data_IF_671499472275
#
_entry.id   IF_671499472275
#
_cell.length_a   1.000
_cell.length_b   1.000
_cell.length_c   1.000
_cell.angle_alpha   90.00
_cell.angle_beta   90.00
_cell.angle_gamma   90.00
#
_symmetry.space_group_name_H-M   'P 1'
#
loop_
_entity.id
_entity.type
_entity.pdbx_description
1 polymer ?
#
# COMPACT_ATOMS: atom_id res chain seq x y z
N UNK A 1 54.97 5.71 4.85
CA UNK A 1 55.08 5.60 2.96
C UNK A 1 55.46 4.84 1.98
N UNK A 2 56.18 3.49 2.66
CA UNK A 2 56.75 2.25 2.20
C UNK A 2 55.30 1.57 1.51
N UNK A 3 54.08 1.61 1.77
CA UNK A 3 53.24 0.63 1.61
C UNK A 3 52.34 1.42 0.37
N UNK A 4 52.47 2.44 0.12
CA UNK A 4 51.53 2.89 -1.06
C UNK A 4 52.58 2.72 -2.10
N UNK A 5 53.91 2.53 -1.98
CA UNK A 5 54.62 2.10 -3.47
C UNK A 5 54.66 1.18 -3.95
N UNK A 6 54.24 -0.28 -3.17
CA UNK A 6 54.25 -1.39 -3.04
C UNK A 6 52.74 -1.36 -4.31
N UNK A 7 51.56 -1.09 -3.86
CA UNK A 7 50.16 -0.79 -4.65
C UNK A 7 50.82 0.36 -5.79
N UNK A 8 51.50 1.38 -5.71
CA UNK A 8 51.12 1.83 -7.10
C UNK A 8 52.06 1.06 -8.03
N UNK A 9 53.00 0.37 -7.66
CA UNK A 9 54.14 -0.60 -8.53
C UNK A 9 53.34 -1.62 -8.91
N UNK A 10 52.13 -2.53 -8.10
CA UNK A 10 51.76 -3.37 -9.00
C UNK A 10 50.32 -3.00 -9.69
N UNK A 11 49.83 -1.65 -9.24
CA UNK A 11 48.85 -0.52 -10.62
C UNK A 11 49.66 -0.55 -11.57
N UNK A 12 50.74 -0.25 -11.45
CA UNK A 12 51.52 0.64 -12.60
C UNK A 12 52.07 -1.13 -13.69
N UNK A 13 52.79 -2.30 -13.03
CA UNK A 13 52.75 -3.56 -13.11
C UNK A 13 51.81 -3.93 -14.34
N UNK A 14 50.65 -4.18 -13.97
CA UNK A 14 49.86 -4.80 -14.64
C UNK A 14 48.84 -4.23 -15.54
N UNK A 15 49.47 -2.52 -15.69
CA UNK A 15 48.43 -1.52 -16.03
C UNK A 15 46.94 -1.26 -16.28
N UNK A 16 46.31 -1.84 -14.50
CA UNK A 16 45.30 -2.28 -13.98
C UNK A 16 44.35 -0.61 -13.91
N UNK A 17 44.75 0.43 -14.13
CA UNK A 17 43.91 1.74 -14.45
C UNK A 17 44.10 1.81 -16.01
N UNK A 18 45.03 1.13 -17.39
CA UNK A 18 44.73 1.30 -18.10
C UNK A 18 43.52 0.40 -19.04
N UNK A 19 43.03 -0.70 -17.84
CA UNK A 19 42.05 -1.83 -18.49
C UNK A 19 40.87 -1.87 -17.45
N UNK A 20 41.09 -0.88 -15.90
CA UNK A 20 39.51 -0.72 -15.49
C UNK A 20 38.96 0.24 -16.07
N UNK A 21 39.62 1.21 -16.96
CA UNK A 21 38.93 2.60 -17.54
C UNK A 21 38.06 2.28 -18.81
N UNK A 22 38.54 1.32 -19.42
CA UNK A 22 37.27 0.94 -20.89
C UNK A 22 36.22 0.26 -20.14
N UNK A 23 36.78 -0.35 -18.80
CA UNK A 23 35.70 -1.37 -18.19
C UNK A 23 34.21 -0.35 -17.64
N UNK A 24 35.14 0.69 -16.79
CA UNK A 24 34.07 1.55 -15.78
C UNK A 24 33.53 1.77 -17.06
N UNK A 25 33.64 2.43 -18.62
CA UNK A 25 33.31 3.27 -19.09
C UNK A 25 32.34 1.79 -19.57
N UNK A 26 32.06 0.71 -20.27
CA UNK A 26 31.11 -0.17 -20.55
C UNK A 26 30.35 -0.14 -19.77
N UNK A 27 30.99 -0.59 -18.24
CA UNK A 27 29.58 -0.31 -17.21
C UNK A 27 28.69 0.80 -17.11
N UNK A 28 29.05 2.08 -17.39
CA UNK A 28 28.62 3.42 -17.66
C UNK A 28 27.79 2.97 -18.61
N UNK A 29 28.02 3.12 -19.78
CA UNK A 29 27.26 2.62 -21.21
C UNK A 29 26.14 1.80 -21.04
N UNK A 30 26.58 0.42 -20.13
CA UNK A 30 25.59 -0.37 -19.97
C UNK A 30 23.91 0.02 -19.08
N UNK A 31 24.66 0.79 -17.69
CA UNK A 31 23.90 1.25 -16.88
C UNK A 31 23.13 2.56 -17.68
N UNK A 32 23.48 3.70 -18.33
CA UNK A 32 23.13 4.32 -18.63
C UNK A 32 21.93 4.85 -19.95
N UNK A 33 22.36 3.47 -21.09
CA UNK A 33 20.96 3.18 -21.90
C UNK A 33 20.25 2.77 -21.48
N UNK A 34 19.10 2.78 -21.19
CA UNK A 34 17.90 2.16 -20.56
C UNK A 34 17.56 0.78 -21.59
N UNK A 35 17.20 0.92 -22.59
CA UNK A 35 17.31 -0.62 -23.18
C UNK A 35 17.91 -1.52 -22.86
N UNK A 36 19.57 -1.34 -23.08
CA UNK A 36 20.68 -2.13 -22.92
C UNK A 36 20.83 -2.64 -21.14
N UNK A 37 20.46 -1.88 -20.67
CA UNK A 37 20.68 -2.25 -18.84
C UNK A 37 19.42 -3.22 -18.74
N UNK A 38 18.25 -3.08 -19.25
CA UNK A 38 17.12 -3.34 -19.13
C UNK A 38 17.50 -5.01 -19.87
N UNK A 39 17.85 -5.15 -21.28
CA UNK A 39 18.35 -6.54 -21.35
C UNK A 39 19.88 -7.14 -21.21
N UNK A 40 20.74 -6.58 -20.33
CA UNK A 40 21.44 -7.27 -19.93
C UNK A 40 21.48 -7.45 -17.66
N UNK A 41 20.82 -6.60 -17.56
CA UNK A 41 20.30 -6.51 -15.91
C UNK A 41 19.15 -7.33 -15.98
N UNK A 42 18.71 -8.54 -16.60
CA UNK A 42 17.70 -9.17 -16.54
C UNK A 42 16.46 -9.03 -14.69
N UNK A 43 17.30 -8.61 -13.87
CA UNK A 43 16.85 -8.93 -12.21
C UNK A 43 16.70 -7.30 -12.01
N UNK A 44 17.06 -6.59 -12.88
CA UNK A 44 16.48 -5.03 -12.75
C UNK A 44 14.94 -4.41 -12.77
N UNK A 45 14.50 -4.11 -11.34
CA UNK A 45 13.36 -4.06 -10.78
C UNK A 45 12.32 -3.82 -11.65
N UNK A 46 11.22 -4.49 -12.20
CA UNK A 46 10.43 -4.05 -12.86
C UNK A 46 9.57 -2.88 -12.98
N UNK A 47 9.40 -2.38 -12.02
CA UNK A 47 9.05 -0.75 -11.31
C UNK A 47 9.71 0.16 -12.42
N UNK A 48 11.22 -0.24 -11.86
CA UNK A 48 12.26 0.67 -12.33
C UNK A 48 12.81 0.55 -14.12
N UNK A 49 11.84 -0.70 -14.54
CA UNK A 49 12.75 -0.59 -16.02
C UNK A 49 12.05 0.70 -17.21
N UNK A 50 11.05 1.32 -16.76
CA UNK A 50 10.94 2.37 -17.60
C UNK A 50 11.48 3.77 -17.21
N UNK A 51 12.20 3.50 -15.83
CA UNK A 51 12.94 5.07 -15.63
C UNK A 51 14.81 4.64 -16.08
N UNK A 52 15.27 6.12 -16.62
CA UNK A 52 16.33 6.13 -16.64
C UNK A 52 17.18 5.97 -15.14
N UNK A 53 19.00 5.66 -15.65
CA UNK A 53 19.37 5.31 -14.33
C UNK A 53 19.47 6.80 -13.73
N UNK A 54 19.70 7.77 -14.52
CA UNK A 54 19.65 9.20 -14.03
C UNK A 54 18.73 9.47 -12.78
N UNK A 55 17.40 9.25 -13.47
CA UNK A 55 16.10 9.30 -12.54
C UNK A 55 16.02 8.80 -11.23
N UNK A 56 16.48 6.87 -11.53
CA UNK A 56 16.67 6.69 -10.03
C UNK A 56 17.45 7.28 -9.21
N UNK A 57 18.81 7.38 -9.86
CA UNK A 57 20.02 7.68 -8.95
C UNK A 57 19.18 9.15 -8.30
N UNK A 58 18.46 10.42 -8.96
CA UNK A 58 18.14 11.19 -8.69
C UNK A 58 17.30 11.43 -7.51
N UNK A 59 16.21 10.22 -7.71
CA UNK A 59 15.14 9.79 -6.82
C UNK A 59 15.79 9.11 -5.37
N UNK A 60 16.59 8.24 -5.38
CA UNK A 60 17.19 8.13 -4.38
C UNK A 60 18.33 9.00 -3.55
N UNK A 61 18.59 10.00 -4.63
CA UNK A 61 19.90 11.00 -3.25
C UNK A 61 18.94 12.03 -3.36
N UNK A 62 17.87 12.19 -3.46
CA UNK A 62 16.89 13.76 -3.08
C UNK A 62 16.20 13.20 -1.81
N UNK A 63 16.07 12.54 -1.40
CA UNK A 63 15.73 11.95 -0.20
C UNK A 63 16.67 11.31 0.91
N UNK A 64 17.88 11.05 0.97
CA UNK A 64 18.80 10.84 1.66
C UNK A 64 19.43 11.91 2.99
N UNK A 65 18.60 12.89 3.03
CA UNK A 65 18.60 13.81 3.58
C UNK A 65 17.49 14.63 4.05
N UNK A 66 16.04 13.85 3.61
CA UNK A 66 14.97 14.64 4.13
C UNK A 66 14.60 14.54 5.54
N UNK A 67 14.04 15.82 5.79
CA UNK A 67 14.04 15.70 7.41
C UNK A 67 12.75 15.42 7.72
N UNK A 68 12.08 14.87 9.28
CA UNK A 68 10.85 14.69 9.79
C UNK A 68 11.42 14.86 10.97
N UNK A 69 10.73 15.81 11.76
CA UNK A 69 10.48 16.18 13.47
C UNK A 69 9.90 15.17 13.77
N UNK A 70 10.39 13.65 14.36
CA UNK A 70 9.04 12.45 14.98
C UNK A 70 9.69 12.94 16.69
N UNK A 71 9.77 13.78 17.03
CA UNK A 71 9.29 14.07 18.81
C UNK A 71 7.73 13.99 18.29
N UNK A 72 7.22 13.52 19.96
CA UNK A 72 5.83 13.33 20.17
C UNK A 72 5.49 15.71 19.98
N UNK A 73 3.94 14.99 18.95
CA UNK A 73 3.66 16.85 19.19
C UNK A 73 3.15 16.83 20.67
N UNK A 74 3.31 18.14 20.91
CA UNK A 74 3.36 19.42 21.94
C UNK A 74 2.45 20.42 22.00
N UNK A 75 1.45 20.62 21.32
CA UNK A 75 1.25 22.23 20.92
C UNK A 75 -0.55 21.19 21.10
N UNK A 76 -1.59 22.95 20.60
CA UNK A 76 -3.01 22.61 21.22
C UNK A 76 -3.65 21.49 20.32
N UNK A 77 -4.88 21.08 20.61
CA UNK A 77 -5.65 19.98 19.54
C UNK A 77 -6.81 21.04 19.19
N UNK A 78 -7.39 21.99 20.05
CA UNK A 78 -8.23 22.47 19.74
C UNK A 78 -8.47 22.74 18.70
N UNK A 79 -7.65 23.88 17.61
CA UNK A 79 -7.85 23.79 16.23
C UNK A 79 -8.27 22.42 15.36
N UNK A 80 -7.58 21.11 15.93
CA UNK A 80 -8.03 20.38 15.22
C UNK A 80 -9.34 19.63 16.02
N UNK A 81 -10.01 19.42 16.72
CA UNK A 81 -10.81 19.63 17.27
C UNK A 81 -12.09 20.11 16.51
N UNK A 82 -12.29 21.10 17.09
CA UNK A 82 -13.18 22.11 16.05
C UNK A 82 -13.09 22.38 14.52
N UNK A 83 -12.03 22.21 13.80
CA UNK A 83 -12.25 21.36 12.61
C UNK A 83 -13.40 20.15 12.18
N UNK A 84 -12.70 19.59 12.79
CA UNK A 84 -13.18 17.63 12.67
C UNK A 84 -14.47 17.58 13.66
N UNK A 85 -14.98 18.74 14.45
CA UNK A 85 -16.08 18.96 14.98
C UNK A 85 -17.78 18.57 13.57
N UNK A 86 -17.43 19.69 12.44
CA UNK A 86 -17.33 18.93 11.93
C UNK A 86 -17.77 18.18 10.59
N UNK A 87 -17.17 17.38 10.78
CA UNK A 87 -16.53 15.68 9.82
C UNK A 87 -17.74 14.82 10.52
N UNK A 88 -17.78 14.22 9.45
CA UNK A 88 -18.78 12.90 9.64
C UNK A 88 -17.67 11.78 10.17
N UNK A 89 -17.36 11.80 11.07
CA UNK A 89 -15.95 10.62 11.79
C UNK A 89 -16.64 9.09 12.09
N UNK A 90 -16.23 8.40 11.47
CA UNK A 90 -16.61 6.97 11.99
C UNK A 90 -16.74 6.71 13.54
N UNK A 91 -16.99 5.84 13.76
CA UNK A 91 -17.55 5.36 15.19
C UNK A 91 -17.36 3.99 15.26
N UNK A 92 -16.41 3.25 16.60
CA UNK A 92 -16.22 1.91 16.63
C UNK A 92 -16.76 0.75 16.34
N UNK A 93 -18.00 0.99 17.05
CA UNK A 93 -19.32 0.22 17.02
C UNK A 93 -20.31 -0.07 15.42
N UNK A 94 -20.20 0.85 14.89
CA UNK A 94 -20.34 0.79 13.53
C UNK A 94 -19.28 0.07 12.35
N UNK A 95 -18.53 -0.42 12.88
CA UNK A 95 -17.51 -0.80 12.19
C UNK A 95 -17.45 -2.07 11.71
N UNK A 96 -18.22 -2.61 10.25
CA UNK A 96 -18.33 -4.07 9.83
C UNK A 96 -17.17 -4.91 9.69
N UNK A 97 -17.74 -6.53 10.14
CA UNK A 97 -16.72 -7.15 10.74
C UNK A 97 -17.02 -8.86 9.15
N UNK A 98 -16.07 -9.27 9.37
CA UNK A 98 -16.09 -10.46 8.90
C UNK A 98 -15.80 -11.72 9.56
N UNK A 99 -17.27 -12.34 10.15
CA UNK A 99 -17.09 -13.27 11.32
C UNK A 99 -16.69 -14.44 10.94
N UNK A 100 -15.94 -15.33 11.77
CA UNK A 100 -15.18 -16.45 11.53
C UNK A 100 -16.41 -17.65 11.52
N UNK A 101 -17.67 -17.34 12.49
CA UNK A 101 -18.62 -18.35 12.15
C UNK A 101 -19.47 -18.26 11.02
N UNK A 102 -19.43 -17.27 9.92
CA UNK A 102 -19.78 -16.83 9.11
C UNK A 102 -18.74 -17.53 7.73
N UNK A 103 -17.91 -17.26 8.25
CA UNK A 103 -16.52 -17.84 7.03
C UNK A 103 -16.99 -19.65 7.30
N UNK A 104 -17.31 -19.88 8.42
CA UNK A 104 -17.59 -21.56 8.18
C UNK A 104 -18.40 -21.97 7.95
N UNK A 105 -20.13 -21.20 8.13
CA UNK A 105 -21.26 -21.56 7.58
C UNK A 105 -20.68 -21.59 5.88
N UNK A 106 -20.41 -20.44 5.55
CA UNK A 106 -20.36 -20.21 3.64
C UNK A 106 -19.41 -21.68 3.21
N UNK A 107 -18.52 -22.03 3.87
CA UNK A 107 -17.50 -23.03 3.55
C UNK A 107 -18.12 -24.49 3.26
N UNK A 108 -18.60 -24.61 4.38
CA UNK A 108 -20.06 -25.99 4.66
C UNK A 108 -20.99 -25.92 3.26
N UNK A 109 -21.26 -24.88 2.97
CA UNK A 109 -21.65 -25.19 1.70
C UNK A 109 -21.31 -25.15 0.32
N UNK A 110 -20.26 -24.70 0.27
CA UNK A 110 -19.40 -24.82 -0.98
C UNK A 110 -18.26 -26.12 -1.31
N UNK A 111 -17.81 -26.68 0.01
CA UNK A 111 -17.09 -27.61 0.20
C UNK A 111 -17.21 -28.61 -0.97
N UNK A 112 -18.63 -29.34 -1.14
CA UNK A 112 -18.89 -30.24 -1.93
C UNK A 112 -18.39 -29.88 -3.47
N UNK A 113 -18.42 -28.60 -3.75
CA UNK A 113 -18.12 -28.20 -5.39
C UNK A 113 -16.95 -27.98 -5.50
N UNK A 114 -15.85 -28.24 -4.47
CA UNK A 114 -14.02 -27.02 -4.59
C UNK A 114 -13.44 -28.95 -5.08
N UNK A 115 -12.53 -28.65 -5.52
CA UNK A 115 -11.26 -30.00 -5.62
C UNK A 115 -10.54 -29.95 -4.47
N UNK A 116 -9.60 -30.88 -4.10
CA UNK A 116 -8.84 -31.13 -3.60
C UNK A 116 -7.64 -29.99 -3.37
N UNK A 117 -7.11 -29.43 -3.75
CA UNK A 117 -6.03 -28.63 -4.10
C UNK A 117 -6.92 -27.40 -3.65
N UNK A 118 -7.71 -26.65 -4.00
CA UNK A 118 -8.72 -25.60 -3.64
C UNK A 118 -8.80 -26.25 -2.18
N UNK A 119 -9.49 -26.59 -1.86
CA UNK A 119 -9.29 -27.32 -0.32
C UNK A 119 -8.61 -27.06 0.55
N UNK A 120 -7.03 -27.59 -0.03
CA UNK A 120 -5.91 -27.18 0.81
C UNK A 120 -5.43 -26.23 1.29
N UNK A 121 -5.90 -25.16 0.63
CA UNK A 121 -5.38 -23.93 0.73
C UNK A 121 -6.84 -22.79 1.07
N UNK A 122 -7.51 -23.34 1.20
CA UNK A 122 -8.71 -22.42 1.59
C UNK A 122 -8.72 -21.82 2.39
N UNK A 123 -8.13 -22.41 3.78
CA UNK A 123 -7.80 -21.39 5.32
C UNK A 123 -7.09 -20.67 5.78
N UNK A 124 -5.74 -20.69 4.44
CA UNK A 124 -5.24 -18.85 3.71
C UNK A 124 -6.24 -17.95 4.04
N UNK A 125 -7.03 -17.86 3.72
CA UNK A 125 -8.59 -17.08 3.28
C UNK A 125 -9.48 -16.95 4.35
N UNK A 126 -9.46 -17.63 5.38
CA UNK A 126 -9.96 -17.36 6.65
C UNK A 126 -9.67 -15.85 7.02
N UNK A 127 -10.63 -15.00 7.92
CA UNK A 127 -10.67 -13.57 8.40
C UNK A 127 -9.18 -13.55 9.63
N UNK A 128 -8.52 -12.90 9.15
CA UNK A 128 -6.67 -12.96 10.19
C UNK A 128 -7.11 -12.36 10.81
N UNK A 129 -7.73 -11.28 11.19
CA UNK A 129 -8.40 -10.72 12.48
C UNK A 129 -9.19 -10.79 13.26
N UNK A 130 -9.28 -10.90 14.78
CA UNK A 130 -10.41 -11.38 15.38
C UNK A 130 -11.57 -9.67 15.56
N UNK A 131 -12.75 -9.78 16.00
CA UNK A 131 -13.61 -8.99 15.84
C UNK A 131 -13.65 -7.48 15.85
N UNK A 132 -13.04 -7.63 17.17
CA UNK A 132 -12.02 -6.70 17.92
C UNK A 132 -11.39 -5.51 17.00
N UNK A 133 -10.52 -6.41 16.46
CA UNK A 133 -9.07 -6.01 15.70
C UNK A 133 -9.34 -5.41 14.58
N UNK A 134 -10.52 -5.94 14.02
CA UNK A 134 -11.19 -5.73 12.45
C UNK A 134 -11.77 -4.61 12.76
N UNK A 135 -12.84 -3.85 13.19
CA UNK A 135 -13.37 -2.56 14.21
C UNK A 135 -11.92 -1.86 14.27
N UNK A 136 -11.12 -2.24 15.33
CA UNK A 136 -9.87 -1.09 15.47
C UNK A 136 -9.35 -0.95 14.48
N UNK A 137 -8.90 -1.83 12.83
CA UNK A 137 -8.01 -1.47 11.81
C UNK A 137 -9.07 -0.62 10.67
N UNK A 138 -10.07 -0.77 10.98
CA UNK A 138 -11.08 -0.35 10.02
C UNK A 138 -11.53 1.17 10.91
N UNK A 139 -11.96 1.45 12.00
CA UNK A 139 -11.67 3.04 12.39
C UNK A 139 -10.74 3.79 12.45
N UNK A 140 -9.50 3.14 12.75
CA UNK A 140 -8.01 3.64 12.60
C UNK A 140 -8.22 4.24 11.27
N UNK A 141 -8.05 3.36 10.14
CA UNK A 141 -8.25 3.52 8.53
C UNK A 141 -9.14 4.96 8.15
N UNK A 142 -10.46 4.60 8.34
CA UNK A 142 -11.30 5.61 8.44
C UNK A 142 -11.39 6.84 9.03
N UNK A 143 -10.93 6.80 10.02
CA UNK A 143 -10.56 8.34 11.30
C UNK A 143 -9.35 9.46 10.82
N UNK A 144 -8.10 8.15 9.96
CA UNK A 144 -6.99 9.27 9.32
C UNK A 144 -7.38 9.52 8.34
N UNK A 145 -8.06 8.20 7.38
CA UNK A 145 -8.64 9.03 5.56
C UNK A 145 -9.18 10.33 6.30
N UNK A 146 -10.51 10.48 6.94
CA UNK A 146 -11.79 11.61 6.83
C UNK A 146 -10.47 12.72 7.45
N UNK A 147 -9.51 12.38 8.52
CA UNK A 147 -9.17 13.72 9.21
C UNK A 147 -8.38 14.15 8.19
N UNK A 148 -7.40 13.48 7.35
CA UNK A 148 -6.52 13.94 6.43
C UNK A 148 -7.32 14.62 5.53
N UNK A 149 -8.50 14.35 4.77
CA UNK A 149 -9.20 15.14 3.99
C UNK A 149 -9.98 16.54 4.43
N UNK A 150 -10.11 16.55 5.83
CA UNK A 150 -10.72 17.50 6.11
C UNK A 150 -9.61 18.99 6.57
N UNK A 151 -8.34 18.76 6.44
CA UNK A 151 -7.22 19.41 5.94
C UNK A 151 -6.56 19.50 5.45
N UNK A 152 -7.04 19.25 4.20
CA UNK A 152 -6.71 18.62 2.58
C UNK A 152 -5.18 18.74 2.41
N UNK A 153 -5.09 17.47 3.01
CA UNK A 153 -3.72 16.68 3.16
C UNK A 153 -3.92 15.85 2.17
N UNK A 154 -3.26 15.76 0.82
CA UNK A 154 -3.77 14.92 -0.22
C UNK A 154 -3.09 13.77 -0.15
N UNK A 155 -3.84 12.73 -0.03
CA UNK A 155 -3.43 11.40 0.54
C UNK A 155 -4.23 10.42 -0.35
N UNK A 156 -4.08 8.84 -0.84
CA UNK A 156 -4.80 8.09 -1.08
C UNK A 156 -4.40 6.65 -0.47
N UNK A 157 -5.18 5.69 -0.41
CA UNK A 157 -4.71 4.45 -0.09
C UNK A 157 -3.84 3.20 -0.85
N UNK A 158 -3.58 2.45 -0.57
CA UNK A 158 -2.10 1.78 -1.62
C UNK A 158 -2.16 0.92 -0.97
N UNK A 159 -1.27 -0.06 -1.89
CA UNK A 159 -1.11 -1.68 -1.15
C UNK A 159 -2.24 -2.64 -0.88
N UNK A 160 -2.00 -3.16 0.01
CA UNK A 160 -3.48 -4.55 0.07
C UNK A 160 -5.15 -3.68 0.38
N UNK A 161 -4.46 -2.47 1.38
CA UNK A 161 -5.74 -1.59 0.84
C UNK A 161 -6.58 -1.12 -0.39
N UNK A 162 -5.85 -1.27 -1.52
CA UNK A 162 -6.16 -0.85 -2.53
C UNK A 162 -6.87 -1.42 -3.05
N UNK A 163 -6.47 -2.86 -3.33
CA UNK A 163 -6.62 -4.08 -3.36
C UNK A 163 -8.32 -4.23 -2.79
N UNK A 164 -8.20 -4.31 -1.57
CA UNK A 164 -9.39 -4.17 -0.32
C UNK A 164 -10.67 -3.46 -1.15
N UNK A 165 -10.28 -1.78 -1.25
CA UNK A 165 -11.08 -1.04 -1.94
C UNK A 165 -11.30 -1.65 -3.00
N UNK A 166 -10.52 -2.27 -4.22
CA UNK A 166 -10.88 -2.61 -5.29
C UNK A 166 -11.90 -4.27 -5.49
N UNK A 167 -11.65 -5.23 -4.50
CA UNK A 167 -12.28 -6.40 -4.45
C UNK A 167 -13.18 -6.19 -3.88
N UNK A 168 -13.73 -5.67 -2.34
CA UNK A 168 -14.58 -5.56 -1.27
C UNK A 168 -15.22 -4.39 -1.29
N UNK A 169 -14.87 -3.12 -1.44
CA UNK A 169 -15.52 -2.02 -1.20
C UNK A 169 -14.72 -1.96 0.43
N UNK A 170 -13.75 -2.80 0.79
CA UNK A 170 -13.46 -2.84 2.22
C UNK A 170 -12.04 -3.52 2.38
N UNK A 171 -11.71 -3.80 3.59
CA UNK A 171 -10.64 -4.59 3.66
C UNK A 171 -10.50 -6.27 3.04
N UNK A 172 -9.58 -5.91 2.67
CA UNK A 172 -9.42 -7.71 2.44
C UNK A 172 -9.56 -8.58 3.20
N UNK A 173 -10.38 -9.68 3.76
CA UNK A 173 -11.15 -10.62 4.80
C UNK A 173 -9.21 -10.83 5.44
N UNK A 174 -8.83 -11.56 4.71
CA UNK A 174 -7.60 -12.20 5.24
C UNK A 174 -5.85 -11.65 5.33
N UNK A 175 -6.70 -9.91 5.05
CA UNK A 175 -5.57 -8.98 5.74
C UNK A 175 -5.29 -8.63 6.83
N UNK A 176 -3.79 -8.17 7.61
CA UNK A 176 -4.03 -8.05 8.98
C UNK A 176 -3.52 -6.34 8.62
N UNK A 177 -3.00 -5.90 8.12
CA UNK A 177 -2.75 -4.07 8.04
C UNK A 177 -3.91 -3.13 7.15
N UNK A 178 -2.93 -2.22 7.27
CA UNK A 178 -3.73 -0.92 5.85
C UNK A 178 -2.76 -0.18 5.91
N UNK A 179 -2.98 0.46 4.76
CA UNK A 179 -1.91 1.16 4.21
C UNK A 179 -2.33 2.61 3.21
N UNK A 180 -1.87 3.68 3.74
CA UNK A 180 -1.94 5.01 3.19
C UNK A 180 -0.81 5.74 2.99
N UNK A 181 -0.60 6.65 1.44
CA UNK A 181 0.48 7.69 0.82
C UNK A 181 -0.07 8.76 1.25
N UNK A 182 0.90 9.47 1.53
CA UNK A 182 0.02 11.00 1.51
C UNK A 182 1.54 11.93 1.38
N UNK A 183 0.95 13.15 0.97
CA UNK A 183 1.60 14.50 0.17
C UNK A 183 3.06 14.38 1.40
N UNK A 184 4.33 14.09 1.41
CA UNK A 184 5.20 14.32 2.21
C UNK A 184 5.47 15.88 2.69
N UNK A 185 5.19 17.41 1.87
CA UNK A 185 5.47 18.09 2.58
C UNK A 185 4.35 18.37 3.07
N UNK A 186 3.26 17.76 3.03
CA UNK A 186 2.39 17.83 4.65
C UNK A 186 2.38 17.69 5.11
N UNK A 187 3.73 16.67 6.06
CA UNK A 187 4.35 16.18 7.27
C UNK A 187 3.97 16.57 8.66
N UNK A 188 3.92 18.30 8.68
CA UNK A 188 3.97 19.36 9.84
C UNK A 188 2.60 19.24 10.66
N UNK A 189 1.48 19.13 9.42
CA UNK A 189 0.27 19.18 9.68
C UNK A 189 -0.39 17.99 9.49
N UNK A 190 0.14 16.96 8.68
CA UNK A 190 -0.14 15.42 9.38
C UNK A 190 0.40 14.54 10.72
N UNK A 191 1.55 15.51 11.21
CA UNK A 191 1.62 15.29 12.40
C UNK A 191 0.87 15.71 14.01
N UNK A 192 0.11 17.13 13.40
CA UNK A 192 -0.37 17.62 14.19
C UNK A 192 -1.83 16.92 14.32
N UNK A 193 -2.44 17.14 13.02
CA UNK A 193 -3.93 16.33 12.88
C UNK A 193 -3.83 14.73 13.32
N UNK A 194 -2.63 13.74 13.17
CA UNK A 194 -2.80 12.43 13.53
C UNK A 194 -2.54 12.86 15.21
N UNK A 195 -1.52 13.27 16.06
CA UNK A 195 -1.49 12.92 17.07
C UNK A 195 -2.58 13.79 18.23
N UNK A 196 -3.15 14.44 17.44
CA UNK A 196 -4.79 15.22 17.87
C UNK A 196 -6.02 14.58 17.82
N UNK A 197 -6.18 13.30 17.38
CA UNK A 197 -7.16 12.30 17.44
C UNK A 197 -7.50 11.58 18.54
N UNK A 198 -8.70 11.81 19.39
CA UNK A 198 -8.82 11.71 20.52
C UNK A 198 -8.40 9.66 20.90
N UNK A 199 -8.84 8.81 19.56
CA UNK A 199 -8.71 6.95 20.53
C UNK A 199 -7.62 6.61 19.66
N UNK A 200 -6.70 7.35 18.87
CA UNK A 200 -5.78 7.22 17.97
C UNK A 200 -4.19 7.35 18.89
N UNK A 201 -3.40 6.39 18.96
CA UNK A 201 -1.97 6.65 18.88
C UNK A 201 -1.20 6.88 17.87
N UNK A 202 0.08 7.70 17.42
CA UNK A 202 1.24 7.91 16.58
C UNK A 202 2.15 7.19 16.57
N UNK A 203 2.95 6.87 16.15
CA UNK A 203 4.30 6.32 16.22
C UNK A 203 4.90 6.72 14.31
N UNK A 204 6.16 7.65 14.67
CA UNK A 204 6.70 7.95 13.77
C UNK A 204 8.03 7.61 13.55
N UNK A 205 8.32 6.05 12.83
CA UNK A 205 9.33 5.52 12.65
C UNK A 205 10.28 6.28 11.64
N UNK A 206 12.09 5.83 12.19
CA UNK A 206 12.81 6.46 11.48
C UNK A 206 13.01 6.33 10.15
N UNK A 207 12.66 5.15 9.74
CA UNK A 207 12.03 5.00 8.17
C UNK A 207 10.93 5.49 7.20
N UNK A 208 10.58 6.49 7.88
CA UNK A 208 9.97 6.92 7.60
C UNK A 208 8.32 6.12 7.26
N UNK A 209 8.32 5.19 8.03
CA UNK A 209 6.80 4.06 7.84
C UNK A 209 6.00 4.81 9.24
N UNK A 210 5.12 5.62 9.48
CA UNK A 210 4.49 5.66 10.49
C UNK A 210 3.24 4.67 10.83
N UNK A 211 2.83 4.41 11.96
CA UNK A 211 1.78 3.40 12.42
C UNK A 211 1.15 4.17 13.28
N UNK A 212 -0.21 4.17 13.01
CA UNK A 212 -1.66 5.16 13.66
C UNK A 212 -2.58 3.76 14.08
N UNK A 213 -2.87 3.49 15.49
CA UNK A 213 -3.75 2.45 16.03
C UNK A 213 -4.60 2.82 16.90
N UNK A 214 -5.15 2.07 17.47
CA UNK A 214 -6.30 2.63 18.56
C UNK A 214 -5.55 2.30 19.80
N UNK A 215 -5.81 3.63 20.91
CA UNK A 215 -5.23 3.49 21.84
C UNK A 215 -5.20 2.45 22.51
N UNK A 216 -6.59 1.52 22.62
CA UNK A 216 -7.00 0.81 23.49
C UNK A 216 -6.81 -0.95 22.62
N UNK A 217 -5.99 -0.66 21.82
CA UNK A 217 -5.44 -2.21 20.63
C UNK A 217 -4.16 -2.81 21.74
N UNK A 218 -4.15 -4.03 22.01
CA UNK A 218 -3.36 -4.86 22.38
C UNK A 218 -1.70 -4.23 22.05
N UNK A 219 -0.51 -4.41 23.02
CA UNK A 219 0.84 -4.28 22.60
C UNK A 219 1.15 -5.17 21.18
N UNK A 220 1.81 -4.85 20.41
CA UNK A 220 2.37 -5.70 19.29
C UNK A 220 3.17 -6.12 19.67
N UNK A 221 3.20 -7.52 20.43
CA UNK A 221 4.53 -8.30 20.41
C UNK A 221 4.87 -7.88 21.84
N UNK A 222 4.63 -7.57 22.89
CA UNK A 222 4.84 -6.80 24.00
C UNK A 222 5.50 -5.59 23.65
N UNK A 223 6.13 -4.83 22.74
CA UNK A 223 6.61 -3.56 22.45
C UNK A 223 5.87 -2.43 22.99
N UNK A 224 6.31 -1.51 23.51
CA UNK A 224 5.59 -0.07 24.59
C UNK A 224 4.91 0.80 23.66
N UNK A 225 5.57 0.67 22.06
CA UNK A 225 5.02 1.87 21.38
C UNK A 225 4.34 2.14 20.16
N UNK A 226 3.79 0.61 19.70
CA UNK A 226 3.30 0.52 18.96
C UNK A 226 2.06 -0.33 19.52
N UNK A 227 0.85 -0.65 19.23
CA UNK A 227 -0.12 -1.62 19.16
C UNK A 227 -0.97 -1.98 17.76
N UNK A 228 -1.36 -3.38 17.81
CA UNK A 228 -1.73 -3.87 16.75
C UNK A 228 -3.44 -4.46 16.81
N UNK A 229 -4.31 -3.85 15.68
CA UNK A 229 -3.69 -3.60 14.51
C UNK A 229 -3.25 -2.22 14.11
N UNK A 230 -2.38 -1.97 13.34
CA UNK A 230 -2.32 -0.34 12.45
C UNK A 230 -2.49 -0.57 11.46
N UNK A 231 -2.65 0.67 10.86
CA UNK A 231 -2.54 1.21 9.80
C UNK A 231 -0.73 1.84 9.55
N UNK A 232 -0.15 1.80 8.57
CA UNK A 232 0.73 1.68 7.85
C UNK A 232 0.54 3.18 7.07
N UNK A 233 1.30 4.62 7.78
CA UNK A 233 1.20 5.35 6.82
C UNK A 233 2.50 6.06 6.06
N UNK A 234 2.82 5.67 4.75
CA UNK A 234 3.71 6.04 4.08
C UNK A 234 3.55 7.73 3.41
N UNK A 235 5.06 8.33 3.50
CA UNK A 235 5.08 9.21 2.77
C UNK A 235 5.68 9.70 1.26
N UNK A 236 5.01 10.54 0.80
CA UNK A 236 5.76 10.35 -1.18
C UNK A 236 5.79 11.69 -1.40
N UNK A 237 6.70 11.45 -2.46
CA UNK A 237 7.06 12.95 -3.07
C UNK A 237 6.68 12.66 -4.50
N UNK A 238 7.09 14.01 -5.46
CA UNK A 238 6.61 13.57 -6.64
C UNK A 238 7.58 14.77 -7.34
N UNK A 239 7.59 14.85 -8.92
CA UNK A 239 7.91 15.56 -9.81
C UNK A 239 6.71 16.19 -10.61
N UNK A 240 7.08 16.46 -11.47
CA UNK A 240 5.91 16.87 -12.52
C UNK A 240 5.96 15.73 -13.48
N UNK A 241 6.21 14.65 -13.27
CA UNK A 241 6.59 13.54 -14.09
C UNK A 241 6.20 12.00 -13.20
N UNK A 242 6.72 11.90 -12.05
CA UNK A 242 6.48 10.71 -11.15
C UNK A 242 6.03 10.92 -9.52
N UNK A 243 5.72 10.33 -9.35
CA UNK A 243 5.48 10.18 -7.64
C UNK A 243 6.01 8.92 -7.19
N UNK A 244 6.74 8.98 -6.11
CA UNK A 244 7.85 7.70 -5.44
C UNK A 244 7.51 8.10 -4.05
N UNK A 245 7.47 6.72 -2.77
CA UNK A 245 7.75 7.00 -1.43
C UNK A 245 9.08 7.41 -0.95
N UNK A 246 8.76 7.94 -0.02
CA UNK A 246 10.16 8.53 0.81
C UNK A 246 10.80 7.57 1.43
N UNK A 247 10.53 6.36 1.97
CA UNK A 247 10.72 5.04 2.10
C UNK A 247 11.50 4.27 1.64
N UNK A 248 12.96 4.23 2.12
CA UNK A 248 13.14 3.67 1.08
C UNK A 248 13.25 2.01 0.73
N UNK A 249 13.08 1.99 1.09
CA UNK A 249 12.78 -0.06 0.81
C UNK A 249 10.95 -0.05 -0.19
N UNK A 250 10.18 1.02 0.12
CA UNK A 250 9.08 1.38 -0.69
C UNK A 250 8.94 1.38 -2.23
N UNK A 251 10.58 1.96 -2.69
CA UNK A 251 11.01 2.50 -3.79
C UNK A 251 10.54 1.94 -4.79
N UNK A 252 11.12 0.39 -4.28
CA UNK A 252 11.31 -0.95 -5.47
C UNK A 252 9.76 -1.48 -5.53
N UNK A 253 8.86 -0.65 -4.60
CA UNK A 253 7.14 -1.06 -4.64
C UNK A 253 6.52 -0.29 -5.27
N UNK A 254 6.51 0.92 -5.29
CA UNK A 254 5.66 1.90 -5.75
C UNK A 254 6.68 3.11 -6.31
N UNK A 255 6.73 3.13 -7.45
CA UNK A 255 7.11 4.26 -8.28
C UNK A 255 6.51 4.59 -9.79
N UNK A 256 5.57 5.54 -9.72
CA UNK A 256 4.37 5.64 -10.86
C UNK A 256 4.42 6.74 -11.50
N UNK A 257 4.01 6.65 -12.62
CA UNK A 257 3.76 8.48 -13.51
C UNK A 257 2.68 9.15 -12.67
N UNK A 258 2.82 10.18 -12.42
CA UNK A 258 2.14 11.43 -11.64
C UNK A 258 0.78 11.38 -12.10
N UNK A 259 0.64 11.74 -13.10
CA UNK A 259 -0.73 11.07 -13.81
C UNK A 259 -1.34 9.66 -13.48
N UNK A 260 -1.30 8.82 -12.91
CA UNK A 260 -1.61 7.90 -12.74
C UNK A 260 -1.95 7.76 -11.10
N UNK A 261 -1.34 8.51 -10.32
CA UNK A 261 -1.85 8.73 -9.15
C UNK A 261 -2.48 10.13 -8.74
N UNK A 262 -1.83 11.40 -9.67
CA UNK A 262 -2.71 12.38 -9.10
C UNK A 262 -3.20 13.34 -10.23
N UNK A 263 -4.22 14.12 -10.33
CA UNK A 263 -4.77 14.43 -8.70
C UNK A 263 -5.72 12.93 -8.32
N UNK A 264 -6.19 12.60 -7.02
CA UNK A 264 -6.78 11.63 -6.60
C UNK A 264 -7.94 11.55 -7.16
N UNK A 265 -8.43 10.28 -7.10
CA UNK A 265 -9.92 10.30 -7.67
C UNK A 265 -10.86 9.65 -6.62
N UNK A 266 -11.92 9.86 -5.97
CA UNK A 266 -13.37 9.65 -5.46
C UNK A 266 -13.02 7.49 -5.23
N UNK A 267 -13.10 7.20 -3.74
CA UNK A 267 -13.56 5.92 -3.81
C UNK A 267 -14.56 5.99 -2.64
N UNK A 268 -14.83 4.89 -2.26
CA UNK A 268 -15.88 4.45 -1.10
C UNK A 268 -15.00 3.12 -0.33
N UNK A 269 -15.31 3.29 0.59
CA UNK A 269 -14.55 2.14 1.74
C UNK A 269 -16.07 1.97 3.05
N UNK A 270 -16.46 0.65 2.52
CA UNK A 270 -17.06 0.47 3.55
C UNK A 270 -18.17 1.80 3.87
N UNK A 271 -18.90 2.59 3.05
CA UNK A 271 -19.60 3.76 3.02
C UNK A 271 -18.94 4.95 3.43
N UNK A 272 -17.52 4.96 3.48
CA UNK A 272 -17.02 5.94 3.54
C UNK A 272 -16.37 6.99 2.33
N UNK A 273 -16.21 7.79 2.11
CA UNK A 273 -15.54 8.26 1.13
C UNK A 273 -13.85 8.27 1.39
N UNK A 274 -12.88 7.82 0.41
CA UNK A 274 -11.42 7.31 0.59
C UNK A 274 -11.00 7.64 -1.23
N UNK A 275 -9.78 8.53 -0.73
CA UNK A 275 -9.20 8.93 -2.06
C UNK A 275 -8.38 7.74 -2.29
N UNK A 276 -8.40 7.60 -3.58
CA UNK A 276 -7.69 6.96 -4.48
C UNK A 276 -6.58 7.12 -6.00
N UNK A 277 -5.74 6.37 -6.31
CA UNK A 277 -4.73 6.63 -7.40
C UNK A 277 -5.74 7.00 -8.47
N UNK A 278 -5.72 7.96 -9.16
CA UNK A 278 -6.24 8.18 -10.17
C UNK A 278 -6.47 7.46 -11.27
N UNK A 279 -5.87 6.44 -11.87
CA UNK A 279 -5.50 5.24 -12.51
C UNK A 279 -5.28 3.90 -11.96
N UNK A 280 -6.45 3.89 -11.07
CA UNK A 280 -6.57 2.94 -9.97
C UNK A 280 -5.78 1.19 -10.82
N UNK A 281 -7.08 0.85 -11.80
CA UNK A 281 -6.19 -0.02 -12.51
C UNK A 281 -4.85 -0.02 -12.62
N UNK A 282 -4.74 0.86 -13.59
CA UNK A 282 -2.90 1.03 -14.11
C UNK A 282 -1.84 0.53 -12.76
N UNK A 283 -2.07 1.12 -12.09
CA UNK A 283 -1.74 0.71 -10.75
C UNK A 283 -1.82 0.06 -10.07
N UNK A 284 -2.72 -0.70 -9.89
CA UNK A 284 -3.08 -2.27 -9.10
C UNK A 284 -2.15 -3.48 -10.27
N UNK A 285 -2.43 -3.44 -11.77
CA UNK A 285 -2.15 -3.84 -12.80
C UNK A 285 -0.42 -3.93 -12.81
N UNK A 286 0.08 -3.01 -12.46
CA UNK A 286 1.63 -2.86 -12.42
C UNK A 286 2.08 -3.54 -11.58
N UNK A 287 1.76 -3.24 -10.45
CA UNK A 287 2.25 -4.19 -8.98
C UNK A 287 1.93 -5.52 -8.99
N UNK A 288 0.01 -5.61 -8.98
CA UNK A 288 -0.21 -7.09 -8.26
C UNK A 288 -0.83 -7.61 -9.78
N UNK A 289 -0.71 -7.52 -11.05
CA UNK A 289 -1.10 -8.42 -12.37
C UNK A 289 -2.75 -8.48 -12.00
N UNK A 290 -2.97 -9.45 -12.22
CA UNK A 290 -4.15 -9.94 -12.22
C UNK A 290 -5.28 -10.05 -11.04
N UNK A 291 -5.77 -8.63 -10.75
CA UNK A 291 -6.05 -8.51 -9.56
C UNK A 291 -7.55 -8.81 -9.04
N UNK A 292 -8.43 -8.93 -10.22
CA UNK A 292 -10.38 -9.53 -10.64
C UNK A 292 -10.22 -10.94 -10.56
N UNK A 293 -9.22 -11.50 -11.36
CA UNK A 293 -9.27 -12.81 -11.52
C UNK A 293 -9.06 -13.48 -10.46
N UNK A 294 -7.44 -13.09 -9.96
CA UNK A 294 -7.01 -14.04 -8.31
C UNK A 294 -6.84 -13.60 -7.28
N UNK A 295 -6.81 -14.10 -6.62
CA UNK A 295 -6.92 -13.83 -4.64
C UNK A 295 -5.73 -14.31 -4.34
N UNK A 296 -4.92 -13.38 -4.09
CA UNK A 296 -3.64 -14.07 -3.33
C UNK A 296 -3.83 -13.73 -1.61
N UNK A 297 -3.03 -15.15 -1.14
CA UNK A 297 -2.93 -14.97 0.59
C UNK A 297 -1.81 -14.04 0.75
N UNK A 298 -2.16 -13.38 1.83
CA UNK A 298 -0.97 -12.60 2.41
C UNK A 298 0.76 -13.29 2.20
N UNK A 299 1.43 -12.55 2.21
CA UNK A 299 2.82 -12.43 2.16
C UNK A 299 3.66 -11.94 3.22
N UNK A 300 3.41 -11.48 4.18
CA UNK A 300 3.57 -10.73 5.60
C UNK A 300 2.71 -11.09 6.59
N UNK A 301 2.98 -11.79 7.53
CA UNK A 301 2.16 -11.34 9.20
C UNK A 301 2.77 -10.23 9.59
N UNK A 302 2.04 -9.09 9.75
CA UNK A 302 1.93 -7.94 10.38
C UNK A 302 2.19 -8.26 12.07
N UNK A 303 1.18 -9.51 12.15
CA UNK A 303 1.08 -9.75 13.90
C UNK A 303 1.92 -10.30 14.24
N UNK A 304 2.92 -11.19 13.24
CA UNK A 304 3.99 -12.22 14.04
C UNK A 304 5.29 -11.29 13.37
N UNK A 305 5.26 -10.25 12.96
CA UNK A 305 6.28 -9.77 11.91
C UNK A 305 7.33 -10.37 11.35
N UNK A 306 7.06 -11.31 10.53
CA UNK A 306 7.67 -12.43 9.09
C UNK A 306 6.86 -12.29 8.14
N UNK A 307 7.41 -12.67 7.26
CA UNK A 307 7.32 -12.75 5.92
C UNK A 307 6.72 -14.63 6.07
N UNK A 308 5.74 -14.85 5.45
CA UNK A 308 5.30 -15.65 5.34
C UNK A 308 6.51 -16.46 4.30
N UNK A 309 6.45 -18.32 4.79
CA UNK A 309 7.63 -19.23 3.83
C UNK A 309 6.51 -18.85 2.57
N UNK A 310 7.72 -19.28 1.52
CA UNK A 310 6.62 -19.22 0.17
C UNK A 310 6.05 -20.23 -0.38
N UNK A 311 6.29 -21.86 -0.07
CA UNK A 311 5.09 -22.63 0.07
C UNK A 311 4.13 -22.42 0.49
N UNK A 312 3.83 -20.99 1.67
CA UNK A 312 2.47 -21.03 1.91
C UNK A 312 1.71 -19.59 1.67
N UNK A 313 2.83 -19.02 0.35
CA UNK A 313 2.08 -17.93 -0.51
C UNK A 313 1.27 -18.57 -1.60
N UNK A 314 -0.26 -18.89 -1.14
CA UNK A 314 -0.87 -19.64 -2.06
C UNK A 314 -1.78 -18.56 -2.95
N UNK A 315 -2.53 -19.03 -3.87
CA UNK A 315 -3.26 -17.81 -4.82
C UNK A 315 -4.34 -19.19 -5.15
N UNK A 316 -5.85 -18.22 -5.72
CA UNK A 316 -6.71 -19.36 -5.74
C UNK A 316 -7.72 -18.23 -6.80
N UNK A 317 -8.26 -18.62 -7.61
CA UNK A 317 -9.71 -18.10 -8.30
C UNK A 317 -10.50 -17.36 -7.62
N UNK A 318 -10.75 -15.95 -7.71
CA UNK A 318 -11.50 -15.11 -6.77
C UNK A 318 -13.18 -15.61 -6.60
N UNK A 319 -13.32 -16.26 -7.71
CA UNK A 319 -14.83 -16.73 -7.39
C UNK A 319 -14.81 -17.86 -6.55
N UNK A 320 -13.83 -18.87 -5.73
CA UNK A 320 -13.95 -19.36 -5.34
C UNK A 320 -15.02 -18.81 -4.17
N UNK A 321 -14.12 -17.28 -4.30
CA UNK A 321 -14.64 -16.60 -2.47
C UNK A 321 -15.51 -15.80 -2.58
N UNK A 322 -15.97 -15.78 -3.87
CA UNK A 322 -17.29 -14.76 -4.18
C UNK A 322 -18.47 -15.21 -3.36
N UNK A 323 -18.79 -16.91 -3.02
CA UNK A 323 -19.67 -17.01 -2.39
C UNK A 323 -19.56 -17.18 -0.66
N UNK A 324 -18.72 -16.59 0.04
CA UNK A 324 -17.98 -16.32 1.46
C UNK A 324 -17.99 -15.03 1.34
N UNK A 325 -17.32 -14.38 0.70
CA UNK A 325 -17.14 -12.90 1.04
C UNK A 325 -17.87 -11.78 -0.26
N UNK A 326 -18.32 -10.28 0.52
CA UNK A 326 -18.35 -9.95 -1.01
C UNK A 326 -17.77 -9.32 -1.84
N UNK A 327 -18.09 -9.40 -2.70
CA UNK A 327 -17.07 -9.14 -3.91
C UNK A 327 -17.70 -7.66 -5.14
N UNK A 328 -16.88 -6.86 -5.73
CA UNK A 328 -17.66 -5.66 -6.25
C UNK A 328 -17.39 -6.33 -7.77
N UNK A 329 -18.54 -6.15 -8.19
CA UNK A 329 -18.85 -5.80 -10.15
C UNK A 329 -18.61 -4.36 -10.34
N UNK A 330 -18.06 -4.56 -11.37
CA UNK A 330 -18.02 -3.26 -11.97
C UNK A 330 -18.26 -3.23 -13.57
N UNK A 331 -19.98 -2.47 -14.23
CA UNK A 331 -20.19 -2.39 -15.09
C UNK A 331 -20.39 -0.86 -15.90
N UNK A 332 -19.51 -1.30 -16.90
CA UNK A 332 -19.87 0.40 -17.34
C UNK A 332 -20.57 1.12 -18.05
N UNK A 333 -21.37 1.68 -17.82
CA UNK A 333 -22.28 2.58 -18.38
C UNK A 333 -22.27 3.50 -19.01
N UNK A 334 -20.95 4.31 -19.19
CA UNK A 334 -20.95 5.04 -20.38
C UNK A 334 -19.35 5.44 -20.64
N UNK A 335 -18.83 4.89 -22.42
CA UNK A 335 -17.55 4.67 -22.59
C UNK A 335 -17.23 6.25 -22.59
N UNK A 336 -18.42 7.05 -22.89
CA UNK A 336 -17.16 8.29 -23.78
C UNK A 336 -17.04 8.98 -21.93
N UNK A 337 -17.99 9.16 -21.16
CA UNK A 337 -17.77 9.96 -19.98
C UNK A 337 -16.53 8.51 -19.19
N UNK A 338 -16.26 7.24 -18.97
CA UNK A 338 -15.99 6.54 -18.18
C UNK A 338 -16.51 6.01 -16.85
N UNK A 339 -18.02 6.55 -16.50
CA UNK A 339 -19.02 6.44 -16.20
C UNK A 339 -18.98 4.90 -15.57
N UNK A 340 -18.89 4.20 -14.53
CA UNK A 340 -19.26 2.71 -14.07
C UNK A 340 -19.80 3.00 -12.75
N UNK A 341 -20.70 1.74 -12.99
CA UNK A 341 -21.53 1.18 -11.71
C UNK A 341 -20.49 0.40 -10.69
N UNK A 342 -20.13 0.51 -9.38
CA UNK A 342 -19.73 -1.01 -8.92
C UNK A 342 -20.46 -1.32 -8.06
N UNK A 343 -20.84 -2.63 -7.84
CA UNK A 343 -22.00 -3.47 -6.62
C UNK A 343 -21.03 -3.99 -5.70
N UNK A 344 -21.62 -3.75 -5.06
CA UNK A 344 -20.72 -5.03 -3.96
C UNK A 344 -22.30 -5.98 -3.82
N UNK A 345 -21.64 -7.24 -4.05
CA UNK A 345 -22.25 -8.66 -4.34
C UNK A 345 -21.86 -9.42 -3.11
N UNK A 346 -22.68 -10.35 -2.47
CA UNK A 346 -22.21 -11.58 -2.00
C UNK A 346 -23.51 -12.64 -2.81
N UNK A 347 -23.29 -13.71 -3.06
CA UNK A 347 -23.28 -14.59 -3.67
C UNK A 347 -24.62 -14.12 -4.49
N UNK A 348 -25.67 -14.00 -4.48
CA UNK A 348 -26.71 -13.47 -5.36
C UNK A 348 -27.16 -11.95 -5.03
N UNK A 349 -26.90 -11.30 -4.24
CA UNK A 349 -27.60 -10.37 -3.37
C UNK A 349 -26.31 -8.99 -3.42
N UNK A 350 -26.96 -7.98 -3.88
CA UNK A 350 -26.24 -6.67 -4.29
C UNK A 350 -26.62 -6.09 -2.79
N UNK A 351 -25.46 -6.11 -2.04
CA UNK A 351 -24.76 -4.95 -0.90
C UNK A 351 -25.37 -3.78 -0.92
N UNK A 352 -24.39 -3.01 -2.12
CA UNK A 352 -24.80 -1.79 -1.95
C UNK A 352 -24.22 -1.29 -3.50
N UNK A 353 -24.60 0.06 -4.01
CA UNK A 353 -24.09 0.40 -5.25
C UNK A 353 -23.63 1.67 -5.66
N UNK A 354 -22.85 1.93 -6.15
CA UNK A 354 -21.84 3.16 -5.99
C UNK A 354 -21.19 3.60 -7.70
N UNK A 355 -21.74 5.24 -8.14
CA UNK A 355 -21.32 5.80 -9.32
C UNK A 355 -19.79 6.00 -9.19
N UNK A 356 -19.00 5.86 -9.55
CA UNK A 356 -17.93 6.83 -9.99
C UNK A 356 -16.90 6.47 -11.67
N UNK A 357 -16.36 7.42 -11.78
CA UNK A 357 -15.40 7.45 -13.08
C UNK A 357 -13.83 7.59 -12.87
N UNK A 358 -13.93 5.84 -14.11
CA UNK A 358 -12.60 5.70 -14.15
C UNK A 358 -12.19 6.33 -15.26
N UNK A 359 -10.31 7.01 -14.88
CA UNK A 359 -9.54 7.27 -16.16
C UNK A 359 -8.95 6.13 -16.52
N UNK A 360 -8.96 5.41 -17.69
CA UNK A 360 -8.44 4.70 -17.75
C UNK A 360 -8.89 3.45 -18.79
N UNK A 361 -8.19 2.46 -19.21
CA UNK A 361 -8.34 1.72 -19.55
C UNK A 361 -9.48 -0.16 -18.22
N UNK A 362 -10.48 -0.39 -18.57
CA UNK A 362 -11.33 -1.29 -17.67
C UNK A 362 -11.72 -2.44 -18.60
N UNK A 363 -10.98 -3.39 -19.10
CA UNK A 363 -11.27 -4.54 -19.79
C UNK A 363 -12.41 -5.05 -20.05
#
# INVERSE_FOLDING_TARGET
>A
MARNNKLKAFWTKYKLTARLKPLIVVCLVVLFVTPLRNFLLPWWPHILKQLSTLKVIQIHLVDLFYYVDRSPYKGSCEFVHSHLASVKMPKLKDMPVYDMNDWIQQVVKIKPNLDDGSLLILDNYKPSLSIKEQRELLFTMLSVTQALAAFNITYFISEGTLIGYWRHHGLIPWDDDADILFDSDKWPLAKQVLSCLPDLGLYMGSDYMWKVFHKEADNWLGEQQIRFPYVDLFMYKHDNYHLWPVCIWMKTEIIVPLDWALPVAAGVFEGYPVSIPRKTVEVLDLKFGRVDSDCYSRTFSRRERQMLPVEERTHMPCSVLKPIYPFVARNRVDKVRGTVIEERILGSTVLSTFNTTYYGTLE
#
